data_IF_273371214227
#
_entry.id   IF_273371214227
#
_cell.length_a   1.000
_cell.length_b   1.000
_cell.length_c   1.000
_cell.angle_alpha   90.00
_cell.angle_beta   90.00
_cell.angle_gamma   90.00
#
_symmetry.space_group_name_H-M   'P 1'
#
loop_
_entity.id
_entity.type
_entity.pdbx_description
1 polymer ?
#
# COMPACT_ATOMS: atom_id res chain seq x y z
N UNK A 1 -61.64 -55.97 -21.77
CA UNK A 1 -60.21 -56.62 -22.33
C UNK A 1 -59.46 -55.07 -22.22
N UNK A 2 -58.36 -55.43 -21.89
CA UNK A 2 -57.40 -54.11 -22.08
C UNK A 2 -56.81 -53.81 -23.48
N UNK A 3 -57.06 -51.99 -23.20
CA UNK A 3 -56.03 -51.87 -24.61
C UNK A 3 -55.13 -51.00 -23.98
N UNK A 4 -53.82 -51.14 -24.30
CA UNK A 4 -52.35 -50.52 -23.39
C UNK A 4 -52.15 -49.72 -24.64
N UNK A 5 -51.78 -48.66 -24.00
CA UNK A 5 -51.24 -47.29 -24.53
C UNK A 5 -50.19 -47.52 -25.64
N UNK A 6 -50.15 -46.67 -26.93
CA UNK A 6 -49.01 -46.80 -27.61
C UNK A 6 -48.49 -45.39 -26.97
N UNK A 7 -47.40 -45.50 -26.15
CA UNK A 7 -46.12 -44.69 -25.84
C UNK A 7 -44.91 -44.01 -26.68
N UNK A 8 -45.42 -43.56 -28.00
CA UNK A 8 -43.96 -43.38 -28.51
C UNK A 8 -42.78 -42.37 -27.75
N UNK A 9 -41.73 -43.07 -27.25
CA UNK A 9 -40.95 -42.56 -26.61
C UNK A 9 -39.94 -42.03 -27.84
N UNK A 10 -39.86 -40.68 -28.47
CA UNK A 10 -38.91 -40.61 -29.40
C UNK A 10 -37.14 -40.53 -28.48
N UNK A 11 -36.63 -41.39 -28.10
CA UNK A 11 -35.42 -41.44 -28.19
C UNK A 11 -34.19 -40.49 -28.96
N UNK A 12 -34.19 -39.12 -28.05
CA UNK A 12 -33.21 -37.85 -29.02
C UNK A 12 -31.78 -38.55 -28.36
N UNK A 13 -31.13 -39.14 -28.87
CA UNK A 13 -29.52 -39.62 -29.26
C UNK A 13 -29.08 -38.04 -28.93
N UNK A 14 -28.53 -37.25 -27.77
CA UNK A 14 -27.67 -36.48 -27.89
C UNK A 14 -26.28 -36.37 -28.07
N UNK A 15 -26.22 -36.50 -29.23
CA UNK A 15 -24.22 -36.53 -29.60
C UNK A 15 -23.70 -35.79 -28.49
N UNK A 16 -23.86 -35.52 -27.31
CA UNK A 16 -22.49 -34.40 -26.34
C UNK A 16 -21.46 -34.77 -27.26
N UNK A 17 -21.12 -33.89 -27.82
CA UNK A 17 -19.44 -33.78 -28.20
C UNK A 17 -18.84 -33.78 -27.04
N UNK A 18 -18.38 -34.80 -26.46
CA UNK A 18 -17.29 -34.02 -25.10
C UNK A 18 -16.17 -33.18 -25.78
N UNK A 19 -16.43 -31.91 -25.99
CA UNK A 19 -15.70 -31.06 -25.97
C UNK A 19 -14.20 -31.33 -25.24
N UNK A 20 -12.98 -31.67 -26.08
CA UNK A 20 -11.61 -31.50 -25.08
C UNK A 20 -11.49 -30.75 -24.07
N UNK A 21 -11.34 -30.99 -22.98
CA UNK A 21 -10.34 -29.88 -22.35
C UNK A 21 -9.34 -28.85 -22.27
N UNK A 22 -9.51 -28.04 -22.14
CA UNK A 22 -8.67 -26.61 -22.62
C UNK A 22 -7.90 -26.23 -21.65
N UNK A 23 -6.37 -26.06 -21.87
CA UNK A 23 -5.48 -26.10 -21.28
C UNK A 23 -4.40 -24.66 -21.56
N UNK A 24 -4.45 -23.54 -20.80
CA UNK A 24 -3.96 -22.47 -21.57
C UNK A 24 -4.56 -21.89 -23.29
N UNK A 25 -5.70 -21.75 -23.18
CA UNK A 25 -6.72 -21.83 -24.64
C UNK A 25 -6.24 -22.94 -25.58
N UNK A 26 -5.47 -23.89 -25.31
CA UNK A 26 -5.16 -25.17 -26.38
C UNK A 26 -5.74 -26.51 -26.27
N UNK A 27 -7.04 -27.24 -26.93
CA UNK A 27 -6.88 -28.69 -26.61
C UNK A 27 -5.74 -29.55 -25.72
N UNK A 28 -6.58 -30.04 -24.51
CA UNK A 28 -5.34 -31.15 -24.05
C UNK A 28 -4.25 -32.25 -24.76
N UNK A 29 -4.56 -32.43 -25.86
CA UNK A 29 -3.87 -33.14 -26.77
C UNK A 29 -3.16 -32.65 -27.47
N UNK A 30 -3.45 -31.61 -27.69
CA UNK A 30 -1.70 -30.26 -28.11
C UNK A 30 -0.94 -29.60 -26.97
N UNK A 31 -1.07 -30.24 -25.87
CA UNK A 31 0.19 -29.80 -24.83
C UNK A 31 1.16 -30.50 -25.09
N UNK A 32 1.75 -30.12 -25.36
CA UNK A 32 3.08 -30.33 -25.37
C UNK A 32 4.01 -31.18 -23.75
N UNK A 33 5.01 -32.52 -24.20
CA UNK A 33 5.42 -32.20 -23.42
C UNK A 33 6.52 -32.14 -22.76
N UNK A 34 7.13 -31.44 -21.50
CA UNK A 34 7.78 -30.81 -21.11
C UNK A 34 9.30 -30.96 -21.12
N UNK A 35 10.29 -30.14 -21.87
CA UNK A 35 11.76 -30.97 -22.07
C UNK A 35 12.32 -29.78 -20.93
N UNK A 36 12.43 -28.47 -20.83
CA UNK A 36 12.79 -27.19 -20.33
C UNK A 36 11.67 -26.37 -18.79
N UNK A 37 12.19 -26.63 -18.35
CA UNK A 37 11.24 -25.76 -17.27
C UNK A 37 11.03 -24.20 -17.24
N UNK A 38 10.24 -23.80 -17.89
CA UNK A 38 10.46 -21.85 -17.54
C UNK A 38 11.03 -21.25 -16.17
N UNK A 39 11.26 -20.45 -16.28
CA UNK A 39 11.93 -19.71 -15.08
C UNK A 39 11.77 -17.92 -15.26
N UNK A 40 11.53 -17.35 -14.08
CA UNK A 40 11.17 -16.20 -13.66
C UNK A 40 11.80 -15.87 -12.52
N UNK A 41 12.76 -14.65 -12.76
CA UNK A 41 13.47 -14.46 -11.28
C UNK A 41 13.49 -12.68 -11.60
N UNK A 42 13.52 -11.80 -10.31
CA UNK A 42 13.58 -9.72 -10.73
C UNK A 42 14.20 -9.64 -9.59
N UNK A 43 14.55 -8.32 -9.47
CA UNK A 43 15.51 -8.04 -8.65
C UNK A 43 15.37 -6.43 -8.54
N UNK A 44 15.12 -5.21 -7.38
CA UNK A 44 15.66 -4.30 -7.37
C UNK A 44 16.88 -3.63 -6.75
N UNK A 45 17.63 -2.70 -7.45
CA UNK A 45 18.99 -2.21 -6.89
C UNK A 45 18.57 -0.84 -6.57
N UNK A 46 18.73 0.09 -5.78
CA UNK A 46 19.02 -0.31 -4.03
C UNK A 46 17.75 -1.20 -3.85
N UNK A 47 17.76 -1.92 -2.86
CA UNK A 47 16.32 -2.28 -2.24
C UNK A 47 15.90 -1.16 -1.47
N UNK A 48 16.58 -0.39 -0.88
CA UNK A 48 16.31 0.76 0.05
C UNK A 48 17.56 1.81 -0.46
N UNK A 49 16.78 3.01 -0.58
CA UNK A 49 17.41 4.04 -1.23
C UNK A 49 16.74 5.13 0.15
N UNK A 50 18.32 6.15 0.43
CA UNK A 50 17.82 6.66 1.56
C UNK A 50 18.60 8.50 1.07
N UNK A 51 18.63 8.39 -0.02
CA UNK A 51 19.01 10.01 -0.79
C UNK A 51 18.40 9.63 -2.27
N UNK A 52 18.25 11.12 -2.85
CA UNK A 52 18.11 11.11 -4.01
C UNK A 52 18.83 9.78 -4.98
N UNK A 53 18.52 9.76 -6.08
CA UNK A 53 19.43 8.68 -6.65
C UNK A 53 18.57 7.86 -8.19
N UNK A 54 18.85 6.88 -8.31
CA UNK A 54 18.61 5.95 -9.04
C UNK A 54 17.74 4.45 -8.47
N UNK A 55 16.43 4.21 -8.90
CA UNK A 55 16.51 2.64 -8.95
C UNK A 55 16.49 1.80 -10.06
N UNK A 56 17.10 0.69 -10.16
CA UNK A 56 17.15 0.00 -11.21
C UNK A 56 16.00 -1.55 -10.73
N UNK A 57 14.53 -1.85 -11.52
CA UNK A 57 13.67 -2.81 -11.61
C UNK A 57 14.30 -3.58 -12.69
N UNK A 58 14.64 -4.61 -12.61
CA UNK A 58 14.98 -6.22 -13.26
C UNK A 58 14.11 -7.32 -13.38
N UNK A 59 13.83 -7.72 -13.98
CA UNK A 59 13.32 -8.65 -14.42
C UNK A 59 13.81 -10.14 -15.81
N UNK A 60 14.00 -11.10 -15.28
CA UNK A 60 14.55 -12.17 -16.04
C UNK A 60 13.68 -12.96 -15.74
N UNK A 61 13.59 -13.76 -17.80
CA UNK A 61 12.89 -14.66 -18.05
C UNK A 61 12.74 -15.51 -18.41
N UNK A 62 13.01 -16.68 -18.82
CA UNK A 62 13.28 -18.02 -19.45
C UNK A 62 12.06 -18.89 -19.71
N UNK A 63 11.91 -18.43 -21.19
CA UNK A 63 10.03 -19.28 -21.42
C UNK A 63 10.14 -20.78 -21.59
N UNK A 64 11.44 -21.37 -21.30
CA UNK A 64 11.52 -23.17 -20.81
C UNK A 64 11.10 -23.66 -22.57
N UNK A 65 10.84 -24.98 -22.77
CA UNK A 65 10.57 -25.45 -24.14
C UNK A 65 9.83 -27.03 -23.75
N UNK A 66 8.68 -26.96 -24.40
CA UNK A 66 7.49 -28.25 -24.09
C UNK A 66 7.00 -27.77 -23.48
N UNK A 67 6.71 -26.11 -23.48
CA UNK A 67 5.34 -25.41 -22.59
C UNK A 67 4.46 -24.71 -23.61
N UNK A 68 3.22 -24.40 -22.78
CA UNK A 68 1.82 -23.85 -23.77
C UNK A 68 1.73 -22.11 -22.91
N UNK A 69 1.94 -21.27 -22.91
CA UNK A 69 1.93 -20.43 -22.43
C UNK A 69 0.13 -19.75 -22.54
N UNK A 70 -0.94 -19.24 -21.38
CA UNK A 70 -1.74 -18.81 -21.42
C UNK A 70 -2.26 -17.51 -21.86
N UNK A 71 -1.45 -16.38 -22.72
CA UNK A 71 -1.84 -15.18 -22.95
C UNK A 71 -0.60 -14.28 -23.73
N UNK A 72 -0.77 -13.58 -25.02
CA UNK A 72 0.18 -13.31 -25.45
C UNK A 72 0.25 -11.80 -25.01
N UNK A 73 1.63 -11.03 -24.80
CA UNK A 73 2.47 -11.26 -24.38
C UNK A 73 3.09 -11.83 -22.99
N UNK A 74 4.61 -12.27 -22.57
CA UNK A 74 4.70 -13.00 -21.51
C UNK A 74 6.21 -12.83 -21.36
N UNK A 75 6.31 -12.56 -19.90
CA UNK A 75 5.55 -12.67 -18.78
C UNK A 75 4.86 -11.55 -18.79
N UNK A 76 3.59 -11.28 -17.91
CA UNK A 76 3.19 -9.22 -17.52
C UNK A 76 4.63 -9.26 -16.46
N UNK A 77 4.82 -7.93 -17.20
CA UNK A 77 5.81 -7.27 -15.71
C UNK A 77 5.11 -5.73 -16.03
N UNK A 78 4.87 -5.41 -14.51
CA UNK A 78 4.50 -4.48 -13.74
C UNK A 78 5.12 -3.81 -12.74
N UNK A 79 5.49 -2.53 -12.62
CA UNK A 79 5.96 -1.45 -11.46
C UNK A 79 5.04 -0.98 -10.75
N UNK A 80 4.62 -0.69 -9.70
CA UNK A 80 3.84 -0.05 -8.44
C UNK A 80 4.11 1.14 -8.48
N UNK A 81 3.95 2.29 -8.49
CA UNK A 81 4.25 3.17 -7.51
C UNK A 81 3.56 4.70 -7.10
N UNK A 82 3.05 4.60 -5.62
CA UNK A 82 1.98 5.37 -5.88
C UNK A 82 0.70 5.42 -6.06
N UNK A 83 0.48 5.62 -7.68
CA UNK A 83 -0.83 5.42 -8.49
C UNK A 83 -0.44 5.45 -9.83
N UNK A 84 0.65 5.09 -10.34
CA UNK A 84 1.06 4.94 -11.33
C UNK A 84 1.65 3.76 -11.55
N UNK A 85 0.89 3.20 -13.05
CA UNK A 85 1.33 1.25 -13.01
C UNK A 85 2.27 1.56 -14.47
N UNK A 86 3.51 1.13 -14.34
CA UNK A 86 4.53 0.46 -15.30
C UNK A 86 3.58 -0.86 -15.90
N UNK A 87 3.65 -1.02 -17.30
CA UNK A 87 3.67 -2.05 -17.77
C UNK A 87 4.67 -2.40 -19.00
N UNK A 88 4.83 -3.74 -19.31
CA UNK A 88 5.70 -4.03 -20.26
C UNK A 88 5.20 -3.41 -21.65
N UNK A 89 5.92 -3.19 -22.78
CA UNK A 89 5.39 -2.85 -24.27
C UNK A 89 4.84 -4.30 -23.95
N UNK A 90 3.63 -4.43 -24.71
CA UNK A 90 3.03 -5.56 -25.47
C UNK A 90 1.27 -5.84 -25.30
N UNK A 91 1.07 -5.32 -24.07
CA UNK A 91 -0.54 -5.49 -23.67
C UNK A 91 -0.90 -4.16 -24.24
N UNK A 92 -1.96 -4.23 -25.48
CA UNK A 92 -2.20 -3.00 -25.86
C UNK A 92 -3.30 -2.76 -24.76
N UNK A 93 -3.70 -1.30 -24.66
CA UNK A 93 -3.07 0.14 -24.78
C UNK A 93 -2.28 0.48 -23.60
N UNK A 94 -1.10 0.75 -23.66
CA UNK A 94 -0.99 1.23 -22.38
C UNK A 94 0.93 1.32 -22.48
N UNK A 95 1.43 2.00 -23.29
CA UNK A 95 2.47 2.52 -23.33
C UNK A 95 2.66 3.80 -21.67
N UNK A 96 3.09 3.58 -20.63
CA UNK A 96 3.98 4.76 -19.50
C UNK A 96 4.47 5.73 -20.56
N UNK A 97 3.98 6.87 -20.90
CA UNK A 97 4.76 7.80 -21.55
C UNK A 97 5.75 8.09 -20.83
N UNK A 98 6.19 7.91 -19.84
CA UNK A 98 7.16 8.55 -18.61
C UNK A 98 8.83 7.54 -18.73
N UNK A 99 8.58 6.12 -18.89
CA UNK A 99 9.33 5.52 -18.54
C UNK A 99 9.70 4.16 -19.52
N UNK A 100 11.09 4.44 -20.11
CA UNK A 100 11.18 2.90 -21.18
C UNK A 100 11.91 2.00 -20.24
N UNK A 101 10.92 0.69 -20.52
CA UNK A 101 11.63 -0.74 -20.63
C UNK A 101 13.31 -1.01 -21.12
N UNK A 102 14.15 -1.20 -21.13
CA UNK A 102 14.94 -1.62 -22.00
C UNK A 102 15.30 -3.54 -21.55
N UNK A 103 15.16 -4.20 -23.31
CA UNK A 103 14.85 -5.72 -23.32
C UNK A 103 16.52 -5.71 -23.87
N UNK A 104 16.97 -7.24 -23.43
CA UNK A 104 17.82 -7.96 -23.70
C UNK A 104 17.89 -9.21 -24.13
N UNK A 105 18.65 -9.58 -24.99
CA UNK A 105 18.15 -11.68 -24.69
C UNK A 105 19.18 -12.12 -24.95
N UNK A 106 19.50 -12.76 -24.25
CA UNK A 106 21.29 -13.47 -24.55
C UNK A 106 20.74 -14.92 -25.33
N UNK A 107 22.22 -15.73 -25.75
CA UNK A 107 21.81 -16.77 -26.33
C UNK A 107 21.76 -17.92 -25.95
N UNK A 108 21.54 -18.33 -24.56
CA UNK A 108 20.54 -19.18 -23.69
C UNK A 108 19.06 -18.77 -23.64
N UNK A 109 19.12 -17.98 -24.20
CA UNK A 109 17.13 -17.60 -24.59
C UNK A 109 16.59 -16.85 -23.11
N UNK A 110 17.41 -16.30 -22.56
CA UNK A 110 16.88 -15.73 -21.10
C UNK A 110 16.36 -13.99 -21.86
N UNK A 111 15.43 -13.70 -21.28
CA UNK A 111 15.58 -12.40 -22.03
C UNK A 111 15.28 -11.26 -20.45
N UNK A 112 15.56 -10.37 -20.31
CA UNK A 112 15.79 -9.83 -19.46
C UNK A 112 15.12 -8.34 -19.49
N UNK A 113 14.36 -8.09 -18.81
CA UNK A 113 13.38 -6.17 -19.20
C UNK A 113 14.28 -5.69 -17.99
N UNK A 114 14.93 -3.72 -18.12
CA UNK A 114 15.10 -3.71 -16.96
C UNK A 114 14.89 -2.25 -17.35
N UNK A 115 14.46 -1.32 -15.77
CA UNK A 115 13.64 -0.03 -15.90
C UNK A 115 14.63 0.61 -14.54
N UNK A 116 15.35 1.77 -15.68
CA UNK A 116 15.86 2.89 -13.89
C UNK A 116 14.92 3.86 -13.91
N UNK A 117 14.56 3.76 -12.87
CA UNK A 117 13.64 5.09 -12.21
C UNK A 117 14.60 5.91 -11.46
N UNK A 118 14.52 7.42 -11.57
CA UNK A 118 15.02 8.76 -10.95
C UNK A 118 14.10 8.78 -9.79
N UNK A 119 15.14 8.44 -8.76
CA UNK A 119 14.35 9.22 -7.11
C UNK A 119 14.56 10.37 -6.70
N UNK A 120 13.34 11.26 -7.38
CA UNK A 120 13.79 12.40 -6.53
C UNK A 120 12.93 12.42 -5.06
N UNK A 121 12.75 13.56 -4.87
CA UNK A 121 12.19 14.05 -3.43
C UNK A 121 10.63 14.29 -3.48
N UNK A 122 10.11 13.89 -4.97
CA UNK A 122 9.00 14.10 -5.76
C UNK A 122 8.67 12.55 -5.65
N UNK A 123 9.53 11.74 -5.96
CA UNK A 123 9.31 9.91 -6.46
C UNK A 123 9.44 9.58 -5.27
N UNK A 124 9.53 9.83 -3.84
CA UNK A 124 9.59 9.26 -2.15
C UNK A 124 8.46 8.18 -2.51
N UNK A 125 8.63 6.56 -1.95
CA UNK A 125 7.75 5.92 -1.61
C UNK A 125 7.72 4.85 -2.00
N UNK A 126 6.75 3.68 -1.90
CA UNK A 126 7.53 2.26 -1.97
C UNK A 126 7.04 1.82 -3.21
N UNK A 127 7.64 1.00 -3.85
CA UNK A 127 7.80 0.03 -5.04
C UNK A 127 7.71 -1.02 -4.83
N UNK A 128 6.57 -1.62 -5.82
CA UNK A 128 6.43 -3.44 -6.01
C UNK A 128 6.38 -3.65 -7.06
N UNK A 129 7.41 -4.48 -7.79
CA UNK A 129 7.82 -4.88 -9.26
C UNK A 129 6.99 -6.44 -8.94
N UNK A 130 6.08 -6.44 -10.01
CA UNK A 130 5.45 -7.80 -9.98
C UNK A 130 5.65 -8.38 -10.88
N UNK A 131 5.86 -9.63 -11.06
CA UNK A 131 6.33 -10.12 -12.78
C UNK A 131 5.47 -11.33 -12.36
N UNK A 132 4.63 -12.10 -13.65
CA UNK A 132 3.63 -13.50 -13.35
C UNK A 132 3.28 -13.75 -14.76
N UNK A 133 3.40 -15.02 -14.89
CA UNK A 133 3.07 -15.76 -16.10
C UNK A 133 2.48 -17.24 -15.44
N UNK A 134 1.64 -17.80 -16.77
CA UNK A 134 0.95 -19.24 -16.36
C UNK A 134 1.27 -19.82 -17.81
N UNK A 135 1.93 -21.45 -17.42
CA UNK A 135 2.17 -21.78 -18.10
C UNK A 135 1.35 -23.54 -18.44
N UNK A 136 1.27 -24.07 -19.44
CA UNK A 136 0.50 -25.86 -19.55
C UNK A 136 2.00 -26.26 -20.27
N UNK A 137 1.57 -27.77 -19.34
CA UNK A 137 2.71 -28.92 -20.12
C UNK A 137 2.33 -29.87 -19.45
N UNK A 138 2.92 -31.52 -20.45
CA UNK A 138 3.10 -32.96 -19.46
C UNK A 138 3.79 -32.97 -18.98
N UNK A 139 3.87 -33.73 -17.93
CA UNK A 139 5.12 -34.61 -17.18
C UNK A 139 5.48 -35.66 -17.78
N UNK A 140 4.65 -36.88 -18.71
CA UNK A 140 5.05 -37.66 -19.79
C UNK A 140 3.58 -37.46 -20.98
N UNK A 141 4.33 -38.54 -22.10
CA UNK A 141 3.64 -38.39 -23.41
C UNK A 141 2.17 -38.87 -22.85
N UNK A 142 1.32 -39.81 -22.10
CA UNK A 142 -0.02 -40.02 -21.66
C UNK A 142 -0.34 -39.27 -20.13
N UNK A 143 0.26 -38.37 -19.63
CA UNK A 143 -0.25 -37.60 -18.58
C UNK A 143 -0.90 -36.69 -18.84
N UNK A 144 -1.88 -36.17 -18.26
CA UNK A 144 -2.65 -35.08 -18.26
C UNK A 144 -1.58 -33.66 -18.26
N UNK A 145 -2.26 -33.08 -18.78
CA UNK A 145 -1.97 -31.42 -19.07
C UNK A 145 -1.83 -31.05 -17.55
N UNK A 146 -1.26 -30.07 -17.32
CA UNK A 146 -1.10 -29.42 -16.09
C UNK A 146 -0.65 -27.91 -15.95
N UNK A 147 -1.05 -27.29 -14.95
CA UNK A 147 -1.27 -25.87 -15.25
C UNK A 147 -0.20 -25.68 -13.82
N UNK A 148 0.93 -24.10 -14.03
CA UNK A 148 1.80 -23.88 -13.17
C UNK A 148 1.51 -22.50 -13.33
N UNK A 149 2.30 -21.95 -12.61
CA UNK A 149 2.15 -20.50 -12.44
C UNK A 149 3.85 -20.18 -11.77
N UNK A 150 4.33 -19.00 -12.58
CA UNK A 150 5.55 -18.49 -12.04
C UNK A 150 5.07 -16.87 -11.44
N UNK A 151 5.52 -16.18 -10.48
CA UNK A 151 5.14 -14.96 -10.31
C UNK A 151 7.00 -14.59 -9.15
N UNK A 152 7.23 -13.36 -9.16
CA UNK A 152 7.85 -12.86 -8.77
C UNK A 152 6.95 -11.39 -8.08
N UNK A 153 7.48 -11.10 -7.09
CA UNK A 153 6.68 -10.02 -6.02
C UNK A 153 7.66 -9.32 -5.24
N UNK A 154 8.24 -8.71 -5.34
CA UNK A 154 9.31 -7.87 -4.83
C UNK A 154 8.87 -6.37 -4.26
N UNK A 155 9.61 -5.81 -2.79
CA UNK A 155 9.07 -4.58 -2.67
C UNK A 155 10.45 -4.10 -2.34
N UNK A 156 10.32 -2.84 -2.70
CA UNK A 156 11.73 -1.83 -2.74
C UNK A 156 11.13 -0.39 -2.14
N UNK A 157 11.86 0.75 -1.66
CA UNK A 157 11.71 1.87 -1.00
C UNK A 157 12.52 2.68 -1.23
N UNK A 158 11.88 3.79 -1.77
CA UNK A 158 12.92 4.93 -1.72
C UNK A 158 12.33 5.96 -0.51
N UNK A 159 13.01 5.91 0.35
CA UNK A 159 13.00 7.13 1.37
C UNK A 159 13.57 7.78 1.90
N UNK A 160 13.25 9.01 0.98
CA UNK A 160 14.40 10.43 1.04
C UNK A 160 13.87 11.31 2.08
N UNK A 161 14.08 11.23 3.47
CA UNK A 161 13.90 12.53 4.27
C UNK A 161 14.02 13.44 4.05
N UNK A 162 13.25 14.36 4.06
CA UNK A 162 13.53 15.76 4.28
C UNK A 162 13.61 16.78 5.00
N UNK A 163 15.12 17.25 4.71
CA UNK A 163 15.99 17.40 6.37
C UNK A 163 15.25 18.74 6.73
N UNK A 164 14.47 19.48 5.71
CA UNK A 164 13.85 20.99 5.85
C UNK A 164 13.04 20.94 5.34
N UNK A 165 12.53 20.48 5.92
CA UNK A 165 10.20 20.09 5.98
C UNK A 165 10.08 21.49 7.17
N UNK A 166 9.14 21.86 6.34
CA UNK A 166 8.36 22.72 6.89
C UNK A 166 7.08 22.64 7.87
N UNK A 167 7.24 22.79 9.42
CA UNK A 167 5.86 22.75 9.89
C UNK A 167 4.00 22.60 9.19
N UNK A 168 4.68 23.90 8.48
CA UNK A 168 2.78 23.73 7.68
C UNK A 168 2.83 22.76 6.58
N UNK A 169 4.16 22.20 6.01
CA UNK A 169 3.98 21.34 5.34
C UNK A 169 3.21 20.01 5.75
N UNK A 170 3.94 19.53 7.06
CA UNK A 170 3.32 18.29 7.47
C UNK A 170 1.56 19.20 8.04
N UNK A 171 1.26 20.06 8.88
CA UNK A 171 0.24 20.22 9.08
C UNK A 171 -0.58 20.13 7.73
N UNK A 172 -0.72 20.50 7.05
CA UNK A 172 -1.21 20.32 5.53
C UNK A 172 -1.16 18.82 4.98
N UNK A 173 -0.47 18.09 5.60
CA UNK A 173 -1.11 16.57 5.03
C UNK A 173 -1.18 15.54 5.37
N UNK A 174 -1.52 16.22 7.49
CA UNK A 174 -2.31 15.36 8.33
C UNK A 174 -3.76 15.79 8.30
N UNK A 175 -3.96 17.26 7.85
CA UNK A 175 -5.22 17.62 7.67
C UNK A 175 -5.70 17.28 6.39
N UNK A 176 -5.61 16.18 5.24
CA UNK A 176 -5.84 16.44 4.26
C UNK A 176 -5.66 14.67 4.46
N UNK A 177 -5.05 14.01 5.37
CA UNK A 177 -5.36 12.36 5.44
C UNK A 177 -6.85 12.54 6.39
N UNK A 178 -6.87 13.66 7.35
CA UNK A 178 -8.09 13.33 8.44
C UNK A 178 -9.38 13.91 7.70
N UNK A 179 -9.00 14.47 6.63
CA UNK A 179 -10.10 14.41 6.16
C UNK A 179 -11.05 13.55 5.13
N UNK A 180 -9.78 13.13 4.96
CA UNK A 180 -10.57 11.63 3.84
C UNK A 180 -10.68 10.40 4.60
N UNK A 181 -10.04 10.05 5.81
CA UNK A 181 -10.58 9.04 6.37
C UNK A 181 -10.05 8.84 7.64
N UNK A 182 -10.63 10.12 8.67
CA UNK A 182 -10.11 10.26 10.14
C UNK A 182 -10.68 9.17 11.00
N UNK A 183 -11.47 8.93 10.77
CA UNK A 183 -12.03 6.98 11.50
C UNK A 183 -10.74 6.02 10.87
N UNK A 184 -10.21 6.08 10.28
CA UNK A 184 -8.77 4.79 10.39
C UNK A 184 -7.65 5.75 9.91
N UNK A 185 -7.15 7.03 11.05
CA UNK A 185 -5.84 7.79 11.31
C UNK A 185 -5.82 7.51 12.85
N UNK A 186 -4.23 7.13 12.77
CA UNK A 186 -3.59 6.72 14.54
C UNK A 186 -2.73 7.94 14.15
N UNK A 187 -2.83 8.29 15.29
CA UNK A 187 -1.41 9.41 15.49
C UNK A 187 -0.61 9.55 17.24
N UNK A 188 0.71 8.82 16.69
CA UNK A 188 1.37 9.09 18.04
C UNK A 188 2.54 9.95 18.02
N UNK A 189 2.75 10.46 19.12
CA UNK A 189 3.86 11.90 19.28
C UNK A 189 4.57 11.79 20.63
N UNK A 190 5.57 11.95 20.64
CA UNK A 190 6.73 12.14 21.67
C UNK A 190 6.81 13.45 21.70
N UNK A 191 6.84 14.15 22.37
CA UNK A 191 7.08 15.77 22.77
C UNK A 191 7.20 16.17 24.32
N UNK A 192 7.81 16.94 25.03
CA UNK A 192 7.89 17.74 25.47
C UNK A 192 6.72 18.79 25.51
N UNK A 193 6.35 19.42 24.40
CA UNK A 193 5.33 20.03 23.53
C UNK A 193 4.96 19.82 22.73
N UNK A 194 4.41 20.64 21.13
CA UNK A 194 4.11 21.04 20.20
C UNK A 194 3.70 22.56 20.21
N UNK A 195 4.35 22.61 18.90
CA UNK A 195 4.27 24.07 18.11
C UNK A 195 2.37 24.29 17.87
N UNK A 196 2.52 25.55 18.31
CA UNK A 196 0.98 25.97 18.08
C UNK A 196 -0.19 25.24 17.38
N UNK A 197 0.49 25.62 16.33
CA UNK A 197 -0.57 25.14 14.97
C UNK A 197 -0.57 24.04 15.02
N UNK A 198 0.13 22.74 15.12
CA UNK A 198 0.44 21.23 15.32
C UNK A 198 -0.77 20.96 16.43
N UNK A 199 -0.64 21.62 17.44
CA UNK A 199 -1.39 21.10 18.78
C UNK A 199 -2.86 21.27 18.80
N UNK A 200 -3.11 22.99 17.68
CA UNK A 200 -4.57 23.27 17.14
C UNK A 200 -4.85 22.23 16.45
N UNK A 201 -4.04 21.54 15.37
CA UNK A 201 -4.56 20.63 14.32
C UNK A 201 -5.02 19.28 14.96
N UNK A 202 -3.56 18.91 15.60
CA UNK A 202 -3.97 17.63 16.82
C UNK A 202 -5.31 17.57 17.44
N UNK A 203 -5.67 18.66 17.64
CA UNK A 203 -7.04 18.72 18.67
C UNK A 203 -8.44 18.62 17.95
N UNK A 204 -8.31 19.25 16.88
CA UNK A 204 -8.98 19.01 15.47
C UNK A 204 -9.49 17.55 14.91
N UNK A 205 -8.36 16.98 14.83
CA UNK A 205 -7.88 15.41 14.57
C UNK A 205 -8.59 14.67 15.45
N UNK A 206 -8.14 14.49 16.50
CA UNK A 206 -8.33 13.95 18.17
C UNK A 206 -10.17 14.26 18.10
N UNK A 207 -10.65 15.62 18.10
CA UNK A 207 -12.26 15.25 18.18
C UNK A 207 -13.00 14.76 16.52
N UNK A 208 -12.72 15.12 15.70
CA UNK A 208 -13.00 15.87 14.37
C UNK A 208 -13.90 17.14 14.60
N UNK A 209 -15.08 16.93 13.42
CA UNK A 209 -15.81 18.06 12.90
C UNK A 209 -16.67 18.24 11.70
N UNK A 210 -16.78 19.70 11.61
CA UNK A 210 -17.56 19.74 10.39
C UNK A 210 -16.70 21.10 9.72
N UNK A 211 -16.51 20.80 8.63
CA UNK A 211 -15.32 21.97 7.28
C UNK A 211 -16.42 22.50 5.87
N UNK A 212 -15.52 23.47 5.20
CA UNK A 212 -15.86 23.51 3.94
C UNK A 212 -17.64 23.27 3.73
N UNK A 213 -18.42 24.51 5.08
CA UNK A 213 -19.93 24.66 4.99
C UNK A 213 -19.80 25.37 3.72
N UNK A 214 -20.90 25.03 3.14
CA UNK A 214 -21.51 25.58 1.86
C UNK A 214 -22.49 26.39 2.68
N UNK A 215 -22.54 28.02 2.07
CA UNK A 215 -22.94 29.08 2.68
C UNK A 215 -24.43 29.13 2.16
N UNK A 216 -24.44 28.66 1.16
CA UNK A 216 -25.97 29.01 0.43
C UNK A 216 -27.03 27.56 1.31
N UNK A 217 -26.84 26.83 1.38
CA UNK A 217 -27.16 25.34 1.59
C UNK A 217 -27.02 24.56 2.96
N UNK A 218 -26.36 25.47 3.56
CA UNK A 218 -25.72 25.19 4.88
C UNK A 218 -25.42 23.43 5.22
N UNK A 219 -25.21 22.93 3.86
CA UNK A 219 -24.35 21.54 4.07
C UNK A 219 -22.94 21.84 4.44
N UNK A 220 -22.68 21.36 5.61
CA UNK A 220 -21.23 20.70 5.77
C UNK A 220 -20.11 19.50 5.60
N UNK A 221 -18.98 19.98 4.58
CA UNK A 221 -18.15 18.33 4.57
C UNK A 221 -18.00 17.69 6.30
N UNK A 222 -18.31 16.79 6.43
CA UNK A 222 -17.68 16.04 8.12
C UNK A 222 -16.22 15.23 7.74
N UNK A 223 -15.50 15.66 8.92
CA UNK A 223 -14.28 14.70 9.22
C UNK A 223 -15.16 14.22 10.93
N UNK A 224 -13.97 12.48 10.79
CA UNK A 224 -14.10 11.75 11.79
C UNK A 224 -13.00 12.18 12.11
N UNK A 225 -13.40 11.43 14.05
CA UNK A 225 -12.11 11.95 14.89
C UNK A 225 -11.22 11.05 14.48
N UNK A 226 -10.36 11.06 14.25
CA UNK A 226 -8.87 10.12 14.37
C UNK A 226 -9.41 8.36 15.10
N UNK A 227 -9.00 7.58 14.62
CA UNK A 227 -9.74 6.49 15.42
C UNK A 227 -8.81 6.38 16.78
N UNK A 228 -7.64 6.66 16.97
CA UNK A 228 -6.38 6.46 17.76
C UNK A 228 -5.61 7.64 18.09
N UNK A 229 -5.70 8.59 19.05
CA UNK A 229 -4.16 9.22 19.37
C UNK A 229 -3.41 9.39 20.37
N UNK A 230 -2.24 8.92 20.71
CA UNK A 230 -1.74 8.82 21.82
C UNK A 230 -0.34 9.61 21.90
N UNK A 231 -0.09 10.62 23.33
CA UNK A 231 0.76 11.51 22.97
C UNK A 231 1.91 11.17 24.10
N UNK A 232 2.98 10.66 24.35
CA UNK A 232 3.95 10.25 25.52
C UNK A 232 4.60 11.68 25.37
N UNK A 233 4.48 12.56 26.53
CA UNK A 233 4.68 13.30 27.17
C UNK A 233 5.17 13.78 28.58
N UNK A 234 6.43 14.45 28.99
CA UNK A 234 6.76 14.70 30.62
C UNK A 234 6.46 15.93 31.08
N UNK A 235 5.74 16.89 30.36
CA UNK A 235 4.86 17.78 30.43
C UNK A 235 3.63 17.38 29.90
N UNK A 236 2.54 16.82 30.67
CA UNK A 236 1.28 16.47 30.74
C UNK A 236 0.16 17.72 30.58
N UNK A 237 0.27 18.78 31.41
CA UNK A 237 -0.33 19.78 30.82
C UNK A 237 -0.39 20.64 30.29
N UNK A 238 0.80 20.71 29.56
CA UNK A 238 1.09 21.32 28.14
C UNK A 238 0.01 20.79 27.10
N UNK A 239 -0.15 19.19 26.85
CA UNK A 239 -1.04 19.09 26.05
C UNK A 239 -2.47 18.48 26.44
N UNK A 240 -2.75 18.35 27.45
CA UNK A 240 -4.24 18.42 27.92
C UNK A 240 -5.26 18.69 26.87
N UNK A 241 -4.65 19.99 25.96
CA UNK A 241 -6.08 20.01 25.19
C UNK A 241 -6.66 18.97 24.05
N UNK A 242 -5.66 18.45 23.57
CA UNK A 242 -5.61 17.09 22.78
C UNK A 242 -6.03 15.80 23.55
N UNK A 243 -6.83 15.98 24.54
CA UNK A 243 -7.89 14.60 25.25
C UNK A 243 -8.53 14.92 24.83
N UNK A 244 -9.48 13.80 24.40
CA UNK A 244 -10.50 13.70 23.20
C UNK A 244 -10.73 12.09 23.86
N UNK A 245 -11.94 12.11 24.57
CA UNK A 245 -12.84 10.49 24.71
C UNK A 245 -14.03 10.90 24.49
N UNK A 246 -15.29 9.89 23.96
CA UNK A 246 -16.22 9.21 23.85
C UNK A 246 -16.24 9.88 22.29
N UNK A 247 -17.88 10.00 21.82
CA UNK A 247 -18.21 10.30 20.49
C UNK A 247 -18.87 11.60 20.04
N UNK A 248 -18.37 11.62 18.75
CA UNK A 248 -18.91 13.28 17.80
C UNK A 248 -20.64 12.88 17.97
N UNK A 249 -20.89 13.84 18.30
CA UNK A 249 -22.65 14.23 18.24
C UNK A 249 -22.88 15.60 17.54
N UNK A 250 -23.12 15.46 16.77
CA UNK A 250 -24.20 16.51 15.47
C UNK A 250 -24.63 16.47 14.54
N UNK A 251 -25.42 17.60 14.50
CA UNK A 251 -26.21 17.12 13.46
C UNK A 251 -27.78 16.42 13.48
N UNK A 252 -28.60 16.64 12.50
CA UNK A 252 -29.87 16.43 12.45
C UNK A 252 -30.30 14.48 12.55
N UNK A 253 -28.37 13.96 12.21
CA UNK A 253 -28.67 12.37 13.13
C UNK A 253 -28.39 11.88 13.78
N UNK A 254 -29.37 10.98 14.79
CA UNK A 254 -29.27 10.71 16.38
C UNK A 254 -28.45 9.79 16.68
N UNK A 255 -27.41 9.51 15.57
CA UNK A 255 -25.91 8.68 15.78
C UNK A 255 -24.74 8.89 16.57
N UNK A 256 -24.81 8.33 17.34
CA UNK A 256 -22.89 8.16 17.95
C UNK A 256 -22.08 7.54 16.48
N UNK A 257 -21.44 9.16 15.89
CA UNK A 257 -20.52 8.58 15.10
C UNK A 257 -19.18 8.75 14.85
N UNK A 258 -17.96 7.50 15.28
CA UNK A 258 -16.88 7.33 15.47
C UNK A 258 -16.61 7.26 17.08
N UNK A 259 -15.34 6.52 17.09
CA UNK A 259 -14.77 6.30 18.25
C UNK A 259 -13.83 7.57 19.12
N UNK A 260 -13.82 8.56 19.43
CA UNK A 260 -12.41 9.39 19.95
C UNK A 260 -11.71 8.73 20.95
N UNK A 261 -10.30 8.47 21.01
CA UNK A 261 -9.68 7.57 21.42
C UNK A 261 -8.36 8.38 21.78
N UNK A 262 -8.09 9.58 21.98
CA UNK A 262 -7.30 10.07 22.36
C UNK A 262 -6.65 10.70 23.82
N UNK A 263 -5.35 9.99 23.84
CA UNK A 263 -4.59 10.04 25.60
C UNK A 263 -3.20 10.49 25.58
N UNK A 264 -3.12 11.37 26.68
CA UNK A 264 -2.01 11.63 27.07
C UNK A 264 -1.30 10.97 27.83
N UNK A 265 -0.01 10.49 27.83
CA UNK A 265 0.87 9.24 29.03
C UNK A 265 1.55 10.29 29.48
N UNK A 266 1.85 10.19 30.91
CA UNK A 266 3.26 10.82 31.36
C UNK A 266 4.57 10.14 31.49
N UNK A 267 5.63 10.33 30.54
CA UNK A 267 6.73 8.87 30.71
C UNK A 267 7.84 9.64 31.81
N UNK A 268 7.70 10.42 32.76
CA UNK A 268 8.27 10.93 33.75
C UNK A 268 9.56 12.19 32.80
N UNK A 269 10.09 12.80 33.66
CA UNK A 269 11.05 13.70 33.52
C UNK A 269 12.33 13.59 32.92
N UNK A 270 12.09 14.07 31.29
CA UNK A 270 13.13 13.37 30.62
C UNK A 270 13.38 13.42 29.16
N UNK A 271 12.44 14.62 28.20
CA UNK A 271 12.54 14.74 26.75
C UNK A 271 13.25 16.03 26.98
N UNK A 272 14.48 15.92 26.09
CA UNK A 272 14.51 17.42 25.03
C UNK A 272 13.73 17.90 24.75
N UNK A 273 13.64 19.10 24.36
CA UNK A 273 12.88 19.96 23.19
C UNK A 273 13.01 18.87 21.91
N UNK A 274 12.93 18.17 21.17
CA UNK A 274 12.64 17.36 20.36
C UNK A 274 11.03 16.73 20.39
N UNK A 275 10.79 16.62 19.07
CA UNK A 275 9.47 15.89 19.01
C UNK A 275 9.53 15.08 17.56
N UNK A 276 8.94 13.34 17.97
CA UNK A 276 8.77 13.01 17.37
C UNK A 276 6.89 12.66 16.76
N UNK A 277 6.67 12.82 15.70
CA UNK A 277 5.47 12.50 15.10
C UNK A 277 5.20 11.25 14.11
N UNK A 278 4.56 10.55 14.72
CA UNK A 278 4.05 9.34 13.64
C UNK A 278 2.55 9.10 13.39
N UNK A 279 1.90 9.60 12.23
CA UNK A 279 0.62 9.59 11.85
C UNK A 279 0.59 8.39 10.89
N UNK A 280 -0.40 7.35 10.88
CA UNK A 280 -0.54 6.36 9.87
C UNK A 280 -2.00 6.48 9.61
N UNK A 281 -2.06 7.15 8.12
CA UNK A 281 -3.51 7.22 7.27
C UNK A 281 -4.02 6.28 6.85
N UNK A 282 -5.10 6.28 6.12
CA UNK A 282 -5.64 5.66 4.72
C UNK A 282 -4.95 5.16 4.15
N UNK A 283 -3.58 5.88 3.23
CA UNK A 283 -2.92 5.14 2.60
C UNK A 283 -1.70 5.62 2.51
N UNK A 284 -0.80 5.85 3.45
CA UNK A 284 0.25 6.24 3.98
C UNK A 284 0.18 6.97 5.26
N UNK A 285 1.77 6.52 5.70
CA UNK A 285 2.55 7.01 7.19
C UNK A 285 3.21 8.13 6.83
N UNK A 286 3.10 8.88 7.54
CA UNK A 286 4.02 10.43 8.13
C UNK A 286 4.85 10.27 9.13
N UNK A 287 5.82 10.47 9.41
CA UNK A 287 7.18 10.22 10.11
C UNK A 287 8.07 11.54 10.59
N UNK A 288 7.14 12.61 11.22
CA UNK A 288 8.39 13.89 11.25
C UNK A 288 8.99 13.67 13.06
N UNK A 289 10.48 14.01 12.89
CA UNK A 289 11.16 14.25 14.07
C UNK A 289 12.00 15.81 13.63
N UNK A 290 11.94 16.48 15.33
CA UNK A 290 12.84 16.96 15.28
C UNK A 290 12.56 18.39 16.32
N UNK A 291 13.22 19.69 16.49
CA UNK A 291 12.90 20.47 17.07
C UNK A 291 11.97 21.35 17.00
N UNK A 292 11.65 21.68 14.83
CA UNK A 292 10.38 22.27 14.51
C UNK A 292 9.23 21.86 15.13
N UNK A 293 9.15 20.38 15.73
CA UNK A 293 7.79 19.84 16.06
C UNK A 293 7.61 21.13 17.13
N UNK A 294 8.29 21.05 18.16
CA UNK A 294 8.09 21.94 19.27
C UNK A 294 7.75 23.21 19.28
N UNK A 295 8.86 23.90 18.32
CA UNK A 295 9.08 25.21 18.18
C UNK A 295 9.26 25.80 16.91
N UNK A 296 7.53 26.86 15.99
CA UNK A 296 7.64 27.30 15.13
C UNK A 296 9.10 27.83 14.34
N UNK A 297 8.44 27.87 13.09
CA UNK A 297 9.87 28.29 12.35
C UNK A 297 11.44 27.32 12.35
N UNK A 298 11.37 26.44 12.74
CA UNK A 298 12.90 25.34 12.72
C UNK A 298 12.03 24.30 12.08
N UNK A 299 13.59 23.82 11.55
CA UNK A 299 13.30 22.94 9.97
C UNK A 299 12.58 21.55 10.79
N UNK A 300 12.10 20.49 10.35
CA UNK A 300 11.49 18.96 10.49
C UNK A 300 12.68 18.03 9.71
N UNK A 301 12.56 16.91 10.23
CA UNK A 301 13.18 15.44 9.09
C UNK A 301 11.41 15.50 9.12
N UNK A 302 10.43 15.54 7.69
CA UNK A 302 9.63 14.96 7.60
C UNK A 302 9.78 13.99 6.60
N UNK A 303 9.05 12.16 6.72
CA UNK A 303 9.41 10.84 6.42
C UNK A 303 7.60 10.78 5.57
N UNK A 304 7.60 10.27 4.40
CA UNK A 304 5.86 9.87 4.04
C UNK A 304 6.30 8.64 3.66
N UNK A 305 5.85 7.49 4.17
CA UNK A 305 5.84 6.78 3.65
C UNK A 305 4.77 5.53 3.30
N UNK A 306 5.00 4.14 3.01
CA UNK A 306 3.55 3.53 2.61
C UNK A 306 3.04 3.36 4.02
N UNK A 307 1.57 3.04 3.99
CA UNK A 307 0.80 2.19 4.84
C UNK A 307 1.30 1.01 5.83
N UNK A 308 1.77 1.20 6.98
CA UNK A 308 2.61 0.28 7.84
C UNK A 308 3.42 0.55 7.77
N UNK A 309 4.45 1.42 7.69
CA UNK A 309 5.52 1.51 7.66
C UNK A 309 5.84 2.48 9.39
N UNK A 310 4.86 3.37 9.31
CA UNK A 310 4.80 3.95 10.73
C UNK A 310 4.39 3.16 11.81
N UNK A 311 3.45 1.93 11.73
CA UNK A 311 3.25 1.44 12.80
C UNK A 311 3.75 0.22 13.06
N UNK A 312 5.26 0.14 12.23
CA UNK A 312 6.57 -0.62 12.66
C UNK A 312 7.60 -0.03 14.03
N UNK A 313 7.47 1.42 13.37
CA UNK A 313 8.37 2.86 13.89
C UNK A 313 7.56 3.00 15.51
N UNK A 314 6.34 2.76 15.20
CA UNK A 314 5.31 3.05 16.28
C UNK A 314 5.85 1.83 17.53
N UNK A 315 5.53 0.14 16.81
CA UNK A 315 5.84 -0.78 17.79
C UNK A 315 7.10 -0.91 18.40
N UNK A 316 8.70 -0.43 18.01
CA UNK A 316 9.55 -0.17 17.87
C UNK A 316 9.91 0.98 18.98
N UNK A 317 9.18 1.55 18.77
CA UNK A 317 9.52 3.02 19.62
C UNK A 317 8.66 2.60 21.39
N UNK A 318 7.51 2.14 20.86
CA UNK A 318 6.94 1.32 22.28
C UNK A 318 7.54 0.26 23.07
N UNK A 319 8.40 -0.65 22.32
CA UNK A 319 8.83 -1.22 22.94
C UNK A 319 10.23 -0.95 23.70
N UNK A 320 10.90 0.16 23.15
CA UNK A 320 11.98 0.70 23.76
C UNK A 320 11.47 1.77 24.97
N UNK A 321 10.15 2.13 24.81
CA UNK A 321 9.65 2.78 26.21
C UNK A 321 8.80 1.89 26.96
N UNK A 322 8.46 0.86 26.69
CA UNK A 322 7.52 -0.18 27.61
C UNK A 322 8.93 -0.76 28.41
N UNK A 323 10.35 -0.79 28.28
CA UNK A 323 11.33 -0.86 29.29
C UNK A 323 11.41 0.21 30.30
N UNK A 324 10.70 1.20 30.04
CA UNK A 324 10.54 2.19 31.22
C UNK A 324 9.22 2.61 31.50
N UNK A 325 8.51 2.64 32.12
CA UNK A 325 7.22 2.20 32.55
C UNK A 325 6.80 3.99 32.45
N UNK A 326 5.34 3.84 31.62
CA UNK A 326 4.62 4.86 31.34
C UNK A 326 3.00 4.85 32.02
N UNK A 327 2.96 5.73 33.02
CA UNK A 327 2.02 5.90 33.60
C UNK A 327 0.73 6.72 32.71
N UNK A 328 -0.90 6.05 32.63
CA UNK A 328 -1.63 6.60 32.09
C UNK A 328 -1.99 8.10 32.81
N UNK A 329 -2.51 9.21 32.41
CA UNK A 329 -2.91 10.58 32.86
C UNK A 329 -4.88 10.51 32.33
N UNK A 330 -5.49 10.47 33.56
CA UNK A 330 -6.80 10.80 32.90
C UNK A 330 -7.36 12.22 33.36
#
# INVERSE_FOLDING_TARGET
MRRFLALLVLGAVAWGQTGEPLYCGVPASSVPVIQRYPALWGSVSPQVLTSEGQMTFTVTFYPGSGVVWNYTPYPFVEVDWRFDRFNLPGSPPGSSVRYDWQTSTNTNGYTTYSMTLPITLEAQGTYRLRAQGAYCYKGCPTCAPQVQYLNVDIMAAAFVPQPNASLARLNWLLDEESKRGGENLEVFVISTDLAPSLKSLLSVIARGGFYDCNRITGICAKRAPAKVQRVLTDNPNALRSLVATGCLVGGIIPGCQGNQDSRVYDIGPKLQPFGVLIASGVKRDYIAFGTGLVSEGLPIYLFEGPKGAGGMLKEALLFAFMQKQGREVR
#
